data_IF_451972779402
#
_entry.id   IF_451972779402
#
_cell.length_a   1.000
_cell.length_b   1.000
_cell.length_c   1.000
_cell.angle_alpha   90.00
_cell.angle_beta   90.00
_cell.angle_gamma   90.00
#
_symmetry.space_group_name_H-M   'P 1'
#
loop_
_entity.id
_entity.type
_entity.pdbx_description
1 polymer ?
#
# COMPACT_ATOMS: atom_id res chain seq x y z
N UNK A 1 3.48 0.59 -2.47
CA UNK A 1 5.06 0.16 -1.96
C UNK A 1 5.84 -0.15 -3.04
N UNK A 2 6.75 0.65 -3.40
CA UNK A 2 7.23 -0.22 -4.35
C UNK A 2 8.29 -1.09 -3.61
N UNK A 3 8.26 -2.03 -3.21
CA UNK A 3 8.67 -3.58 -2.49
C UNK A 3 9.31 -4.36 -4.13
N UNK A 4 10.86 -4.92 -3.31
CA UNK A 4 10.89 -5.79 -4.06
C UNK A 4 10.05 -7.24 -4.44
N UNK A 5 9.32 -7.34 -3.80
CA UNK A 5 8.47 -8.30 -3.50
C UNK A 5 6.80 -8.33 -4.86
N UNK A 6 6.47 -6.95 -4.56
CA UNK A 6 5.68 -6.04 -5.59
C UNK A 6 5.78 -6.31 -6.51
N UNK A 7 7.10 -5.78 -7.12
CA UNK A 7 7.87 -6.24 -8.67
C UNK A 7 7.77 -7.55 -9.19
N UNK A 8 8.23 -9.10 -8.19
CA UNK A 8 7.94 -10.05 -8.31
C UNK A 8 6.29 -9.97 -8.51
N UNK A 9 5.97 -10.24 -7.43
CA UNK A 9 4.62 -10.50 -7.74
C UNK A 9 3.77 -9.93 -9.10
N UNK A 10 4.17 -8.23 -9.41
CA UNK A 10 3.59 -8.13 -10.75
C UNK A 10 4.47 -9.04 -12.03
N UNK A 11 5.63 -9.50 -11.73
CA UNK A 11 6.44 -9.89 -12.76
C UNK A 11 5.86 -11.36 -12.67
N UNK A 12 5.01 -11.64 -11.99
CA UNK A 12 4.28 -13.41 -11.97
C UNK A 12 5.71 -14.44 -11.40
N UNK A 13 6.22 -14.01 -10.53
CA UNK A 13 7.41 -15.33 -10.21
C UNK A 13 6.96 -14.92 -8.92
N UNK A 14 6.43 -14.80 -8.17
CA UNK A 14 6.07 -15.07 -6.58
C UNK A 14 4.41 -14.89 -6.51
N UNK A 15 3.87 -16.00 -5.76
CA UNK A 15 2.29 -15.87 -5.41
C UNK A 15 1.98 -15.17 -4.20
N UNK A 16 0.87 -14.42 -4.10
CA UNK A 16 0.94 -13.80 -2.95
C UNK A 16 1.12 -14.08 -1.49
N UNK A 17 1.16 -15.83 -1.14
CA UNK A 17 1.32 -16.40 0.15
C UNK A 17 2.92 -16.25 0.28
N UNK A 18 3.46 -16.18 -1.16
CA UNK A 18 5.25 -16.34 -0.68
C UNK A 18 5.96 -15.24 -0.78
N UNK A 19 5.17 -14.21 -1.17
CA UNK A 19 5.53 -12.50 -0.94
C UNK A 19 5.29 -12.14 0.71
N UNK A 20 4.13 -12.60 1.23
CA UNK A 20 4.48 -12.31 2.63
C UNK A 20 5.10 -12.56 3.35
N UNK A 21 5.90 -14.18 3.15
CA UNK A 21 6.86 -14.71 4.03
C UNK A 21 8.44 -14.79 3.47
N UNK A 22 8.07 -13.31 2.38
CA UNK A 22 9.14 -13.49 2.01
C UNK A 22 10.72 -13.17 2.48
N UNK A 23 12.02 -13.25 2.90
CA UNK A 23 13.03 -13.10 3.77
C UNK A 23 13.61 -10.99 3.48
N UNK A 24 13.07 -10.97 1.80
CA UNK A 24 12.88 -9.60 1.77
C UNK A 24 12.29 -8.56 1.46
N UNK A 25 11.09 -8.96 2.16
CA UNK A 25 9.70 -8.34 2.03
C UNK A 25 9.81 -6.78 2.52
N UNK A 26 10.85 -6.06 3.28
CA UNK A 26 11.06 -5.06 3.29
C UNK A 26 12.50 -4.21 2.75
N UNK A 27 12.37 -5.11 1.57
CA UNK A 27 13.37 -3.95 0.55
C UNK A 27 12.44 -2.97 0.17
N UNK A 28 12.66 -1.74 0.19
CA UNK A 28 12.03 -0.09 -0.14
C UNK A 28 12.41 -0.47 -1.26
N UNK A 29 12.16 -0.20 -3.14
CA UNK A 29 13.21 -0.47 -3.56
C UNK A 29 12.92 1.20 -4.87
N UNK A 30 12.22 2.24 -3.61
CA UNK A 30 12.41 3.89 -4.09
C UNK A 30 12.04 4.28 -2.66
N UNK A 31 13.23 5.36 -2.95
CA UNK A 31 13.02 6.00 -1.42
C UNK A 31 13.22 7.61 -2.07
N UNK A 32 12.82 8.76 -1.30
CA UNK A 32 13.28 10.17 -1.87
C UNK A 32 14.79 10.24 -0.75
N UNK A 33 15.06 10.96 -1.89
CA UNK A 33 16.69 11.47 -2.77
C UNK A 33 17.93 10.43 -3.34
N UNK A 34 17.71 8.87 -4.11
CA UNK A 34 18.49 8.58 -5.03
C UNK A 34 18.15 9.33 -5.78
N UNK A 35 19.07 9.43 -7.56
CA UNK A 35 19.63 9.77 -8.22
C UNK A 35 18.72 9.64 -9.44
N UNK A 36 17.52 9.74 -9.26
CA UNK A 36 16.27 9.86 -10.58
C UNK A 36 15.24 10.21 -10.15
N UNK A 37 14.53 11.04 -11.36
CA UNK A 37 13.27 11.81 -11.28
C UNK A 37 12.60 11.27 -10.46
N UNK A 38 12.17 11.65 -9.37
CA UNK A 38 10.76 11.45 -8.70
C UNK A 38 9.83 11.46 -9.59
N UNK A 39 8.90 10.14 -9.91
CA UNK A 39 7.76 10.54 -10.91
C UNK A 39 6.94 10.04 -9.67
N UNK A 40 6.23 11.18 -9.12
CA UNK A 40 4.69 10.99 -8.69
C UNK A 40 3.40 10.07 -9.31
N UNK A 41 3.19 9.39 -8.23
CA UNK A 41 1.68 8.99 -9.45
C UNK A 41 -0.02 10.04 -9.05
N UNK A 42 -0.01 10.43 -9.68
CA UNK A 42 -1.56 11.51 -9.96
C UNK A 42 -2.52 11.05 -10.03
N UNK A 43 -3.43 11.24 -9.19
CA UNK A 43 -5.60 10.39 -9.14
C UNK A 43 -6.13 11.69 -9.10
N UNK A 44 -7.21 11.53 -9.75
CA UNK A 44 -8.55 12.26 -9.66
C UNK A 44 -9.43 11.48 -8.92
N UNK A 45 -10.27 11.70 -8.20
CA UNK A 45 -11.15 11.09 -7.59
C UNK A 45 -12.75 11.99 -6.68
N UNK A 46 -13.73 11.81 -7.34
CA UNK A 46 -15.24 12.37 -6.42
C UNK A 46 -15.21 11.76 -5.75
N UNK A 47 -15.73 12.73 -4.04
CA UNK A 47 -16.21 12.27 -3.71
C UNK A 47 -18.01 12.22 -3.40
N UNK A 48 -18.39 11.28 -2.79
CA UNK A 48 -19.54 12.04 -2.53
C UNK A 48 -20.45 11.66 -1.03
N UNK A 49 -21.69 12.30 -0.94
CA UNK A 49 -22.44 12.72 0.52
C UNK A 49 -22.33 11.25 0.78
N UNK A 50 -21.27 10.99 2.17
CA UNK A 50 -21.15 9.95 3.44
C UNK A 50 -20.34 9.01 2.61
N UNK A 51 -18.95 9.28 1.56
CA UNK A 51 -18.16 9.43 1.79
C UNK A 51 -16.83 9.11 2.31
N UNK A 52 -15.98 8.30 2.66
CA UNK A 52 -14.30 8.80 3.75
C UNK A 52 -13.76 8.61 2.55
N UNK A 53 -12.86 9.16 2.88
CA UNK A 53 -11.41 9.20 2.07
C UNK A 53 -10.20 9.01 3.47
N UNK A 54 -9.63 7.63 3.41
CA UNK A 54 -8.56 7.49 4.31
C UNK A 54 -7.15 7.57 3.99
N UNK A 55 -6.33 8.51 4.22
CA UNK A 55 -5.32 8.49 4.10
C UNK A 55 -4.15 8.35 5.42
N UNK A 56 -3.51 6.79 5.22
CA UNK A 56 -2.62 6.52 6.43
C UNK A 56 -0.93 6.12 5.87
N UNK A 57 -0.59 5.74 6.87
CA UNK A 57 0.82 4.96 6.65
C UNK A 57 0.98 3.83 7.14
N UNK A 58 1.54 2.77 6.67
CA UNK A 58 1.91 1.15 6.83
C UNK A 58 1.62 1.27 8.24
N UNK A 59 1.88 2.21 9.36
CA UNK A 59 2.07 1.82 10.64
C UNK A 59 0.35 1.34 10.85
N UNK A 60 -0.55 1.78 10.24
CA UNK A 60 -2.14 1.73 10.50
C UNK A 60 -2.42 -0.06 9.84
N UNK A 61 -2.17 0.11 8.46
CA UNK A 61 -2.84 -1.47 7.62
C UNK A 61 -2.13 -2.39 8.04
N UNK A 62 -0.85 -2.11 8.64
CA UNK A 62 -0.68 -3.37 9.37
C UNK A 62 -0.59 -3.69 10.73
N UNK A 63 -1.53 -2.98 11.50
CA UNK A 63 -2.32 -3.31 13.38
C UNK A 63 -3.65 -3.51 12.96
N UNK A 64 -4.19 -3.28 11.85
CA UNK A 64 -5.99 -3.29 12.10
C UNK A 64 -6.09 -3.81 10.41
N UNK A 65 -6.96 -4.56 10.47
CA UNK A 65 -7.37 -5.51 9.09
C UNK A 65 -8.47 -3.85 8.46
N UNK A 66 -8.88 -4.04 7.06
CA UNK A 66 -9.14 -3.46 6.29
C UNK A 66 -11.21 -3.54 6.56
N UNK A 67 -11.45 -4.88 6.84
CA UNK A 67 -12.86 -4.92 7.42
C UNK A 67 -13.47 -3.76 8.70
N UNK A 68 -11.66 -4.00 9.93
CA UNK A 68 -11.90 -3.13 11.12
C UNK A 68 -11.82 -1.69 10.65
N UNK A 69 -10.75 -1.28 9.87
CA UNK A 69 -11.45 0.21 9.27
C UNK A 69 -12.76 0.79 8.94
N UNK A 70 -13.34 -0.21 8.10
CA UNK A 70 -14.11 -0.09 7.53
C UNK A 70 -15.02 -0.10 8.15
N UNK A 71 -15.81 -0.87 9.47
CA UNK A 71 -16.14 -1.16 10.49
C UNK A 71 -16.03 0.33 11.52
N UNK A 72 -15.01 0.72 11.76
CA UNK A 72 -14.49 2.03 12.64
C UNK A 72 -15.49 3.14 11.63
N UNK A 73 -14.94 3.42 10.30
CA UNK A 73 -15.18 4.59 10.11
C UNK A 73 -16.30 4.91 9.86
N UNK A 74 -17.28 3.14 9.78
CA UNK A 74 -19.13 3.60 9.26
C UNK A 74 -19.81 3.08 10.53
N UNK A 75 -19.07 3.32 11.33
CA UNK A 75 -19.85 3.43 12.94
C UNK A 75 -19.72 4.79 13.17
N UNK A 76 -20.89 5.00 13.49
CA UNK A 76 -21.69 6.28 14.40
C UNK A 76 -21.73 6.04 15.41
#
# INVERSE_FOLDING_TARGET
>A
DHSLVNELLKAGQLTPEEAETHPQKNIITQSIGQKDEIQPDFGMITLELGDYLLLNSDGLTNMISASEIYDIVTSD
#
